data_IF_956963480343
#
_entry.id   IF_956963480343
#
_cell.length_a   1.000
_cell.length_b   1.000
_cell.length_c   1.000
_cell.angle_alpha   90.00
_cell.angle_beta   90.00
_cell.angle_gamma   90.00
#
_symmetry.space_group_name_H-M   'P 1'
#
loop_
_entity.id
_entity.type
_entity.pdbx_description
1 polymer ?
#
# COMPACT_ATOMS: atom_id res chain seq x y z
N UNK A 1 -9.14 -11.37 -6.95
CA UNK A 1 -9.47 -10.11 -6.73
C UNK A 1 -10.32 -10.18 -5.36
N UNK A 2 -10.31 -9.60 -4.11
CA UNK A 2 -10.78 -9.93 -3.35
C UNK A 2 -11.53 -8.58 -2.86
N UNK A 3 -12.49 -7.60 -3.77
CA UNK A 3 -13.43 -6.70 -3.14
C UNK A 3 -14.04 -6.43 -1.97
N UNK A 4 -14.06 -7.43 -1.05
CA UNK A 4 -14.09 -6.81 0.25
C UNK A 4 -12.80 -6.57 1.03
N UNK A 5 -11.65 -6.76 0.46
CA UNK A 5 -10.19 -6.49 1.31
C UNK A 5 -9.75 -5.35 0.84
N UNK A 6 -9.83 -5.10 -0.29
CA UNK A 6 -8.92 -4.63 -1.24
C UNK A 6 -9.96 -3.13 -2.02
N UNK A 7 -9.28 -2.42 -1.40
CA UNK A 7 -10.15 -0.80 -1.81
C UNK A 7 -8.97 -0.72 -2.91
N UNK A 8 -8.18 -1.09 -3.82
CA UNK A 8 -7.99 -0.41 -4.99
C UNK A 8 -8.33 -0.77 -6.06
N UNK A 9 -9.30 -1.89 -5.61
CA UNK A 9 -10.42 -2.39 -6.76
C UNK A 9 -12.00 -2.44 -6.54
N UNK A 10 -12.22 -2.60 -5.31
CA UNK A 10 -13.67 -2.41 -4.68
C UNK A 10 -14.68 -1.42 -4.78
N UNK A 11 -15.96 -1.24 -4.65
CA UNK A 11 -16.65 0.10 -4.74
C UNK A 11 -17.70 -0.06 -3.44
N UNK A 12 -18.17 0.91 -3.71
CA UNK A 12 -18.85 1.48 -2.22
C UNK A 12 -20.32 0.40 -2.09
N UNK A 13 -20.70 0.19 -2.80
CA UNK A 13 -22.05 -1.06 -2.71
C UNK A 13 -21.59 -2.17 -2.00
N UNK A 14 -20.13 -2.68 -2.33
CA UNK A 14 -19.57 -3.91 -1.84
C UNK A 14 -19.00 -3.83 -0.34
N UNK A 15 -18.39 -2.44 0.08
CA UNK A 15 -18.17 -2.30 1.58
C UNK A 15 -19.20 -1.92 2.51
N UNK A 16 -20.13 -0.77 2.01
CA UNK A 16 -21.16 0.03 2.71
C UNK A 16 -21.65 -1.42 4.02
N UNK A 17 -22.75 -2.27 3.85
CA UNK A 17 -23.02 -3.09 4.62
C UNK A 17 -22.04 -3.83 4.99
N UNK A 18 -20.80 -3.55 5.44
CA UNK A 18 -19.62 -4.51 6.34
C UNK A 18 -19.12 -3.66 7.38
N UNK A 19 -18.70 -4.50 7.99
CA UNK A 19 -18.12 -3.88 9.53
C UNK A 19 -16.41 -4.21 8.93
N UNK A 20 -15.51 -3.06 8.93
CA UNK A 20 -14.44 -3.37 9.33
C UNK A 20 -13.79 -3.15 10.40
N UNK A 21 -13.16 -4.07 11.61
CA UNK A 21 -12.13 -3.68 12.58
C UNK A 21 -10.83 -2.71 12.41
N UNK A 22 -10.55 -3.06 11.50
CA UNK A 22 -8.78 -2.75 11.48
C UNK A 22 -8.75 -1.95 9.77
N UNK A 23 -7.86 -1.08 9.55
CA UNK A 23 -7.42 -0.14 8.48
C UNK A 23 -5.82 -0.79 8.10
N UNK A 24 -5.66 -1.05 6.88
CA UNK A 24 -3.96 -1.47 6.50
C UNK A 24 -3.81 -0.53 5.78
N UNK A 25 -2.44 0.53 5.81
CA UNK A 25 -1.99 1.19 4.86
C UNK A 25 -0.46 0.72 4.49
N UNK A 26 -0.74 0.45 3.08
CA UNK A 26 0.66 -0.09 2.47
C UNK A 26 1.55 1.16 2.27
N UNK A 27 2.65 1.24 2.41
CA UNK A 27 3.29 2.71 2.28
C UNK A 27 4.81 1.95 1.96
N UNK A 28 5.13 2.47 0.80
CA UNK A 28 6.18 2.13 -0.09
C UNK A 28 7.05 3.57 -0.74
N UNK A 29 7.82 3.38 -1.85
CA UNK A 29 8.10 4.74 -3.00
C UNK A 29 8.09 4.56 -4.10
N UNK A 30 8.55 5.60 -4.91
CA UNK A 30 8.69 5.61 -6.32
C UNK A 30 10.00 5.74 -6.15
N UNK A 31 10.73 4.45 -6.55
CA UNK A 31 12.60 4.76 -6.48
C UNK A 31 12.76 3.03 -7.48
N UNK A 32 14.10 3.62 -8.33
CA UNK A 32 14.67 2.78 -8.81
C UNK A 32 15.11 0.86 -8.21
N UNK A 33 14.43 -0.06 -8.69
CA UNK A 33 14.68 -1.19 -7.65
C UNK A 33 15.60 -2.27 -8.93
N UNK A 34 17.51 -1.68 -9.00
CA UNK A 34 17.89 -2.35 -10.03
C UNK A 34 17.78 -2.36 -11.25
N UNK A 35 18.26 -3.05 -11.89
CA UNK A 35 18.14 -2.75 -13.55
C UNK A 35 16.21 -3.52 -13.99
N UNK A 36 16.13 -4.42 -13.25
CA UNK A 36 14.92 -5.59 -13.36
C UNK A 36 13.73 -5.26 -12.90
N UNK A 37 13.57 -4.96 -11.59
CA UNK A 37 12.16 -4.60 -10.38
C UNK A 37 11.75 -3.34 -10.62
N UNK A 38 10.54 -3.28 -10.68
CA UNK A 38 9.85 -2.31 -10.96
C UNK A 38 10.02 -1.03 -9.93
N UNK A 39 9.56 0.04 -10.30
CA UNK A 39 9.74 1.82 -9.72
C UNK A 39 8.77 1.28 -8.26
N UNK A 40 7.99 0.44 -8.25
CA UNK A 40 6.92 0.11 -7.31
C UNK A 40 6.97 -1.11 -6.25
N UNK A 41 7.99 -1.55 -6.30
CA UNK A 41 8.47 -2.50 -5.72
C UNK A 41 7.91 -2.48 -4.13
N UNK A 42 8.35 -1.45 -3.61
CA UNK A 42 7.84 -1.12 -1.86
C UNK A 42 6.76 -1.05 -1.82
N UNK A 43 5.62 -0.42 -2.87
CA UNK A 43 4.22 -0.43 -2.91
C UNK A 43 3.70 -1.56 -3.57
N UNK A 44 3.94 -2.32 -3.73
CA UNK A 44 3.50 -4.05 -4.69
C UNK A 44 3.60 -4.96 -3.57
N UNK A 45 5.01 -5.09 -3.18
CA UNK A 45 4.87 -5.91 -2.25
C UNK A 45 4.24 -5.77 -0.78
N UNK A 46 4.19 -4.86 -0.41
CA UNK A 46 3.85 -4.11 0.98
C UNK A 46 2.30 -4.27 1.03
N UNK A 47 1.52 -4.18 -0.53
CA UNK A 47 0.27 -4.01 -0.54
C UNK A 47 -0.23 -5.62 -0.43
N UNK A 48 0.43 -6.80 -1.30
CA UNK A 48 -0.06 -7.87 -1.64
C UNK A 48 0.33 -8.69 0.02
N UNK A 49 1.40 -8.41 0.81
CA UNK A 49 1.51 -9.24 2.00
C UNK A 49 0.46 -8.93 2.91
N UNK A 50 0.24 -7.17 2.66
CA UNK A 50 -1.38 -6.81 3.64
C UNK A 50 -2.40 -7.71 3.35
N UNK A 51 -2.72 -7.72 2.14
CA UNK A 51 -3.89 -8.42 1.69
C UNK A 51 -3.82 -10.17 2.00
N UNK A 52 -2.80 -10.99 1.89
CA UNK A 52 -2.90 -11.98 2.48
C UNK A 52 -2.71 -12.25 4.03
N UNK A 53 -2.39 -11.23 4.51
CA UNK A 53 -2.49 -10.80 6.33
C UNK A 53 -4.25 -10.68 6.36
N UNK A 54 -4.53 -9.76 5.47
CA UNK A 54 -5.90 -9.61 5.75
C UNK A 54 -7.13 -10.95 5.48
N UNK A 55 -6.52 -11.71 4.10
CA UNK A 55 -7.13 -12.45 4.35
C UNK A 55 -7.06 -13.55 5.43
N UNK A 56 -5.68 -14.25 5.91
CA UNK A 56 -6.08 -14.60 7.11
C UNK A 56 -6.23 -14.04 8.33
N UNK A 57 -6.21 -12.96 8.79
CA UNK A 57 -7.29 -12.01 9.73
C UNK A 57 -8.80 -12.58 9.30
N UNK A 58 -9.28 -12.53 8.61
CA UNK A 58 -10.39 -12.76 8.13
C UNK A 58 -11.09 -14.15 7.97
N UNK A 59 -10.23 -15.16 7.93
CA UNK A 59 -10.57 -16.79 7.54
C UNK A 59 -10.46 -17.20 9.01
N UNK A 60 -9.23 -16.84 9.97
CA UNK A 60 -8.91 -17.89 11.13
C UNK A 60 -9.49 -16.84 12.33
N UNK A 61 -9.71 -15.59 12.17
CA UNK A 61 -10.30 -15.05 13.60
C UNK A 61 -11.24 -14.39 13.26
N UNK A 62 -11.91 -14.45 12.49
CA UNK A 62 -13.38 -13.53 11.74
C UNK A 62 -12.75 -11.78 12.04
N UNK A 63 -11.74 -11.14 12.22
CA UNK A 63 -11.73 -9.92 12.13
C UNK A 63 -11.61 -9.47 10.44
N UNK A 64 -11.99 -8.28 10.14
CA UNK A 64 -12.30 -7.97 8.78
C UNK A 64 -11.31 -6.22 8.76
N UNK A 65 -10.13 -6.70 7.72
CA UNK A 65 -9.20 -5.52 7.77
C UNK A 65 -9.75 -4.92 6.76
N UNK A 66 -9.03 -3.68 6.05
CA UNK A 66 -9.64 -3.03 4.59
C UNK A 66 -7.85 -2.67 4.56
N UNK A 67 -7.67 -3.08 3.65
CA UNK A 67 -6.11 -2.70 2.51
C UNK A 67 -6.48 -1.42 2.01
N UNK A 68 -5.76 -0.20 2.52
CA UNK A 68 -6.08 1.32 1.56
C UNK A 68 -4.94 0.77 0.15
N UNK A 69 -5.76 1.80 -0.88
CA UNK A 69 -4.52 1.51 -1.59
C UNK A 69 -3.17 2.10 -1.11
N UNK A 70 -1.87 2.04 -1.64
CA UNK A 70 -0.60 1.97 -1.30
C UNK A 70 -0.17 3.21 -1.09
N UNK A 71 0.57 4.47 -0.31
CA UNK A 71 1.42 5.45 -0.96
C UNK A 71 2.49 5.31 -1.05
N UNK A 72 3.11 6.06 -2.29
CA UNK A 72 4.21 5.95 -2.95
C UNK A 72 5.30 7.10 -2.14
N UNK A 73 5.35 7.41 -1.63
CA UNK A 73 5.71 8.82 -0.82
C UNK A 73 7.08 8.60 0.06
N UNK A 74 8.01 7.96 -0.57
CA UNK A 74 9.04 7.17 0.43
C UNK A 74 9.86 8.66 0.50
N UNK A 75 10.95 8.97 1.52
CA UNK A 75 11.83 9.55 1.86
C UNK A 75 12.94 8.71 1.41
N UNK A 76 13.64 9.75 0.31
CA UNK A 76 14.83 9.09 -0.16
C UNK A 76 16.46 9.52 0.20
N UNK A 77 17.26 9.11 -0.06
CA UNK A 77 19.02 9.20 0.09
C UNK A 77 19.28 10.14 -0.81
N UNK A 78 20.38 11.10 -0.43
CA UNK A 78 21.31 11.45 -1.24
C UNK A 78 21.90 10.79 -2.46
N UNK A 79 21.99 11.22 -3.94
CA UNK A 79 21.88 10.60 -4.78
C UNK A 79 21.25 9.72 -5.36
N UNK A 80 19.89 9.49 -5.15
CA UNK A 80 18.78 8.70 -5.57
C UNK A 80 17.94 9.62 -6.33
N UNK A 81 17.35 11.03 -5.55
CA UNK A 81 16.70 11.78 -6.36
C UNK A 81 17.03 12.14 -7.74
N UNK A 82 18.61 11.81 -7.97
CA UNK A 82 18.98 12.45 -9.66
C UNK A 82 18.90 11.47 -10.29
N UNK A 83 18.35 10.05 -9.94
CA UNK A 83 17.82 8.89 -10.86
C UNK A 83 16.71 9.05 -11.58
N UNK A 84 16.45 8.58 -12.65
CA UNK A 84 15.50 8.91 -14.13
C UNK A 84 13.95 8.79 -13.00
N UNK A 85 13.12 9.56 -12.70
CA UNK A 85 11.30 8.92 -12.18
C UNK A 85 11.60 8.97 -10.72
N UNK A 86 12.83 8.70 -9.93
CA UNK A 86 12.77 8.22 -8.58
C UNK A 86 12.50 10.60 -7.61
N UNK A 87 11.28 9.43 -6.67
CA UNK A 87 10.48 10.95 -6.36
C UNK A 87 10.59 10.68 -4.90
N UNK A 88 11.68 11.57 -4.58
CA UNK A 88 11.82 12.33 -2.83
C UNK A 88 10.25 12.58 -2.32
N UNK A 89 10.38 12.36 -1.13
CA UNK A 89 9.15 13.22 -0.36
C UNK A 89 9.91 13.91 0.27
N UNK A 90 9.34 14.72 1.67
CA UNK A 90 9.66 15.68 2.97
C UNK A 90 9.43 14.67 3.83
N UNK A 91 9.62 14.70 4.67
CA UNK A 91 9.13 14.59 6.11
C UNK A 91 7.85 15.18 6.65
N UNK A 92 8.02 16.63 6.45
CA UNK A 92 6.43 17.44 6.51
C UNK A 92 5.52 16.51 5.19
N UNK A 93 6.05 16.33 4.17
CA UNK A 93 4.62 15.98 3.38
C UNK A 93 3.98 14.95 3.77
N UNK A 94 5.17 14.11 4.24
CA UNK A 94 4.89 12.56 4.45
C UNK A 94 3.60 12.73 5.52
N UNK A 95 4.42 13.71 6.76
CA UNK A 95 3.02 13.50 8.03
C UNK A 95 1.51 14.40 7.60
N UNK A 96 1.81 15.44 6.25
CA UNK A 96 0.37 15.64 5.52
C UNK A 96 -0.53 14.64 4.90
N UNK A 97 0.16 13.71 4.55
CA UNK A 97 -0.97 12.67 4.00
C UNK A 97 -1.52 12.27 5.02
#
# INVERSE_FOLDING_TARGET
MDKELDLAVTCYGKVKPLKYDLVLLPWGATEPHNLHLPYLTDCILSHDIALDAAKMAKTHYGIRCMVLPYVTAGSQNPGQRELDFCIHYRYETQKAI
#
